data_IF_979425279897
#
_entry.id   IF_979425279897
#
_cell.length_a   1.000
_cell.length_b   1.000
_cell.length_c   1.000
_cell.angle_alpha   90.00
_cell.angle_beta   90.00
_cell.angle_gamma   90.00
#
_symmetry.space_group_name_H-M   'P 1'
#
loop_
_entity.id
_entity.type
_entity.pdbx_description
1 polymer ?
#
# COMPACT_ATOMS: atom_id res chain seq x y z
N UNK A 1 6.05 -23.08 -6.58
CA UNK A 1 6.02 -24.40 -6.12
C UNK A 1 7.67 -24.25 -6.00
N UNK A 2 8.48 -24.70 -5.51
CA UNK A 2 10.19 -24.65 -5.50
C UNK A 2 10.42 -25.61 -6.10
N UNK A 3 12.05 -25.88 -5.60
CA UNK A 3 13.00 -27.10 -6.32
C UNK A 3 14.08 -27.11 -5.53
N UNK A 4 14.38 -28.64 -4.95
CA UNK A 4 15.63 -29.17 -4.39
C UNK A 4 16.50 -27.88 -4.01
N UNK A 5 16.78 -27.00 -4.66
CA UNK A 5 17.40 -26.05 -4.42
C UNK A 5 16.94 -24.36 -3.89
N UNK A 6 15.88 -24.61 -3.66
CA UNK A 6 14.91 -23.28 -2.96
C UNK A 6 15.26 -23.95 -1.70
N UNK A 7 14.60 -25.12 -1.36
CA UNK A 7 15.04 -25.73 -0.47
C UNK A 7 16.31 -25.39 0.47
N UNK A 8 17.00 -25.98 0.02
CA UNK A 8 18.54 -25.36 0.30
C UNK A 8 18.34 -23.97 0.90
N UNK A 9 18.04 -23.03 -0.12
CA UNK A 9 18.20 -21.82 -0.06
C UNK A 9 17.42 -21.31 1.40
N UNK A 10 15.99 -22.36 1.75
CA UNK A 10 15.34 -22.22 2.59
C UNK A 10 16.05 -22.47 4.10
N UNK A 11 16.69 -23.79 3.91
CA UNK A 11 17.51 -23.78 4.90
C UNK A 11 18.69 -23.35 5.46
N UNK A 12 19.67 -22.36 4.49
CA UNK A 12 20.37 -21.86 4.76
C UNK A 12 20.10 -20.35 5.79
N UNK A 13 18.80 -19.98 4.97
CA UNK A 13 18.30 -18.48 5.94
C UNK A 13 17.94 -18.42 6.66
N UNK A 14 17.39 -19.68 7.02
CA UNK A 14 16.19 -20.06 8.49
C UNK A 14 16.34 -19.17 8.98
N UNK A 15 17.53 -18.82 10.14
CA UNK A 15 17.74 -18.05 10.82
C UNK A 15 17.79 -16.33 11.03
N UNK A 16 17.74 -15.92 9.57
CA UNK A 16 17.77 -14.81 9.21
C UNK A 16 16.10 -13.90 9.13
N UNK A 17 16.51 -12.40 9.09
CA UNK A 17 14.97 -12.14 8.80
C UNK A 17 15.27 -12.24 6.93
N UNK A 18 14.87 -13.09 6.61
CA UNK A 18 15.00 -13.35 5.65
C UNK A 18 13.46 -13.47 4.61
N UNK A 19 12.98 -12.83 3.29
CA UNK A 19 12.20 -13.39 2.35
C UNK A 19 12.44 -14.27 1.86
N UNK A 20 11.99 -15.34 0.94
CA UNK A 20 12.53 -16.00 -0.29
C UNK A 20 10.96 -15.85 -1.73
N UNK A 21 11.52 -14.95 -2.35
CA UNK A 21 10.63 -15.09 -3.74
C UNK A 21 11.23 -15.93 -4.92
N UNK A 22 10.58 -16.69 -4.98
CA UNK A 22 10.73 -17.55 -6.37
C UNK A 22 10.02 -16.97 -7.60
N UNK A 23 10.47 -16.62 -8.61
CA UNK A 23 9.87 -15.56 -9.98
C UNK A 23 10.16 -16.22 -10.90
N UNK A 24 9.28 -16.40 -11.83
CA UNK A 24 9.72 -17.19 -12.72
C UNK A 24 9.64 -16.12 -14.30
N UNK A 25 10.76 -15.69 -14.28
CA UNK A 25 11.49 -14.39 -14.84
C UNK A 25 10.72 -14.38 -17.06
N UNK A 26 10.73 -15.84 -17.15
CA UNK A 26 10.36 -15.71 -18.72
C UNK A 26 8.78 -15.51 -18.57
N UNK A 27 7.77 -15.66 -17.43
CA UNK A 27 6.36 -15.65 -17.24
C UNK A 27 6.27 -13.93 -16.75
N UNK A 28 7.59 -13.44 -16.34
CA UNK A 28 7.01 -11.97 -16.00
C UNK A 28 7.99 -11.50 -17.25
N UNK A 29 8.39 -11.52 -17.86
CA UNK A 29 8.42 -10.31 -19.16
C UNK A 29 7.12 -10.94 -20.25
N UNK A 30 6.94 -11.92 -20.77
CA UNK A 30 5.50 -12.72 -21.15
C UNK A 30 3.96 -11.54 -20.73
N UNK A 31 4.06 -11.13 -19.09
CA UNK A 31 3.30 -10.57 -18.28
C UNK A 31 3.57 -8.91 -19.25
N UNK A 32 4.48 -8.53 -18.93
CA UNK A 32 4.97 -7.24 -18.82
C UNK A 32 4.67 -6.68 -20.60
N UNK A 33 4.80 -7.59 -21.82
CA UNK A 33 4.01 -7.48 -23.17
C UNK A 33 3.02 -7.18 -23.20
N UNK A 34 1.87 -7.64 -21.67
CA UNK A 34 0.22 -7.33 -21.99
C UNK A 34 0.24 -5.81 -22.13
N UNK A 35 -1.15 -5.46 -22.94
CA UNK A 35 -1.18 -3.99 -22.85
C UNK A 35 -2.38 -3.84 -21.99
N UNK A 36 -3.74 -4.63 -21.82
CA UNK A 36 -4.48 -4.29 -20.51
C UNK A 36 -3.97 -5.17 -19.32
N UNK A 37 -5.27 -4.57 -18.58
CA UNK A 37 -5.00 -5.22 -17.13
C UNK A 37 -5.99 -6.45 -17.23
N UNK A 38 -7.00 -6.51 -18.27
CA UNK A 38 -7.89 -7.69 -18.36
C UNK A 38 -6.74 -8.92 -19.01
N UNK A 39 -6.14 -8.52 -19.99
CA UNK A 39 -5.11 -9.63 -20.55
C UNK A 39 -4.39 -10.18 -19.32
N UNK A 40 -3.53 -9.14 -18.80
CA UNK A 40 -2.77 -9.69 -17.72
C UNK A 40 -3.12 -10.13 -16.93
N UNK A 41 -4.66 -10.31 -16.27
CA UNK A 41 -5.41 -11.21 -15.36
C UNK A 41 -5.96 -12.42 -16.26
N UNK A 42 -5.74 -12.49 -17.12
CA UNK A 42 -6.38 -13.91 -18.26
C UNK A 42 -5.55 -14.49 -17.99
N UNK A 43 -3.67 -14.04 -18.44
CA UNK A 43 -2.90 -14.95 -18.49
C UNK A 43 -2.45 -15.13 -17.27
N UNK A 44 -2.84 -14.33 -16.15
CA UNK A 44 -1.97 -15.04 -14.72
C UNK A 44 -2.95 -16.02 -14.44
N UNK A 45 -4.54 -16.10 -14.36
CA UNK A 45 -4.98 -17.34 -13.88
C UNK A 45 -5.22 -18.34 -15.38
N UNK A 46 -4.31 -18.16 -16.28
CA UNK A 46 -4.17 -19.12 -17.27
C UNK A 46 -2.71 -20.05 -16.84
N UNK A 47 -1.80 -20.04 -16.22
CA UNK A 47 -0.93 -20.37 -15.61
C UNK A 47 -0.88 -20.71 -14.12
N UNK A 48 -2.01 -20.05 -13.47
CA UNK A 48 -2.40 -20.37 -12.26
C UNK A 48 -1.83 -19.77 -11.22
N UNK A 49 -1.74 -18.31 -11.61
CA UNK A 49 -1.29 -17.47 -10.53
C UNK A 49 -2.18 -16.24 -10.18
N UNK A 50 -2.35 -16.23 -8.90
CA UNK A 50 -3.37 -14.98 -8.48
C UNK A 50 -2.49 -13.67 -8.94
N UNK A 51 -1.45 -13.40 -8.66
CA UNK A 51 -0.77 -12.12 -8.92
C UNK A 51 0.66 -12.24 -9.74
N UNK A 52 1.07 -11.44 -10.03
CA UNK A 52 2.40 -11.27 -10.88
C UNK A 52 3.71 -11.51 -9.73
N UNK A 53 5.12 -11.65 -10.21
CA UNK A 53 5.80 -11.71 -9.35
C UNK A 53 6.52 -10.35 -8.40
N UNK A 54 6.34 -9.52 -9.70
CA UNK A 54 6.77 -8.22 -10.01
C UNK A 54 5.84 -7.38 -8.35
N UNK A 55 4.49 -8.12 -8.43
CA UNK A 55 3.41 -7.38 -7.54
C UNK A 55 3.67 -8.37 -6.27
N UNK A 56 3.87 -9.28 -6.08
CA UNK A 56 4.89 -10.38 -5.02
C UNK A 56 6.33 -9.68 -4.62
N UNK A 57 6.74 -9.50 -5.25
CA UNK A 57 8.10 -8.98 -4.60
C UNK A 57 7.74 -7.51 -3.82
N UNK A 58 6.96 -6.63 -4.79
CA UNK A 58 6.67 -5.06 -4.23
C UNK A 58 5.89 -5.48 -2.33
N UNK A 59 4.91 -6.31 -2.12
CA UNK A 59 4.78 -7.00 -1.02
C UNK A 59 5.19 -7.37 -0.17
N UNK A 60 6.17 -7.91 -0.45
CA UNK A 60 7.19 -8.83 0.26
C UNK A 60 8.24 -7.43 0.64
N UNK A 61 8.76 -6.70 -0.12
CA UNK A 61 9.85 -5.73 0.30
C UNK A 61 8.88 -4.64 1.27
N UNK A 62 8.09 -4.47 1.40
CA UNK A 62 6.90 -2.94 1.71
C UNK A 62 7.16 -3.63 3.33
N UNK A 63 6.72 -5.34 3.41
CA UNK A 63 6.14 -6.17 4.65
C UNK A 63 8.07 -6.07 5.22
N UNK A 64 8.88 -6.30 4.83
CA UNK A 64 10.26 -6.56 5.25
C UNK A 64 10.58 -5.45 5.69
N UNK A 65 10.35 -3.74 5.03
CA UNK A 65 10.94 -2.38 5.22
C UNK A 65 10.22 -1.94 6.45
N UNK A 66 8.89 -2.67 6.49
CA UNK A 66 7.52 -2.87 7.78
C UNK A 66 7.45 -1.02 6.87
N UNK A 67 6.77 -1.16 6.04
CA UNK A 67 6.22 0.00 4.95
C UNK A 67 4.69 -0.13 5.11
N UNK A 68 4.15 0.89 5.01
CA UNK A 68 2.46 0.79 4.89
C UNK A 68 2.47 2.39 3.85
N UNK A 69 0.96 2.39 3.06
CA UNK A 69 0.57 3.47 2.18
C UNK A 69 -0.23 4.32 2.72
N UNK A 70 -0.72 5.28 2.54
CA UNK A 70 -1.67 6.16 3.18
C UNK A 70 -2.26 6.80 1.64
N UNK A 71 -3.74 7.41 1.06
CA UNK A 71 -3.63 8.47 0.36
C UNK A 71 -3.78 9.58 0.70
N UNK A 72 -3.81 10.29 -0.55
CA UNK A 72 -4.36 11.67 -0.20
C UNK A 72 -5.07 12.16 -1.72
N UNK A 73 -6.57 12.44 -1.72
CA UNK A 73 -7.17 12.50 -2.46
C UNK A 73 -7.90 14.06 -2.36
N UNK A 74 -7.53 14.80 -3.69
CA UNK A 74 -8.04 16.56 -3.91
C UNK A 74 -8.49 16.24 -5.10
N UNK A 75 -8.88 17.59 -5.54
CA UNK A 75 -9.52 17.99 -6.91
C UNK A 75 -8.05 17.78 -7.84
N UNK A 76 -6.81 18.36 -7.71
CA UNK A 76 -5.99 18.64 -8.41
C UNK A 76 -5.17 16.85 -8.69
N UNK A 77 -5.22 16.58 -7.34
CA UNK A 77 -4.25 14.83 -7.15
C UNK A 77 -4.49 14.19 -5.99
N UNK A 78 -4.57 12.91 -6.99
CA UNK A 78 -4.48 11.70 -6.13
C UNK A 78 -3.42 10.90 -5.62
N UNK A 79 -2.90 10.75 -4.68
CA UNK A 79 -1.24 10.25 -4.37
C UNK A 79 -1.31 9.41 -3.09
N UNK A 80 -0.01 8.27 -3.89
CA UNK A 80 -0.17 7.18 -2.58
C UNK A 80 1.26 7.85 -1.71
N UNK A 81 1.14 7.71 -0.40
CA UNK A 81 2.49 7.97 0.35
C UNK A 81 3.12 7.03 0.87
N UNK A 82 4.39 6.03 0.94
CA UNK A 82 4.84 5.08 2.25
C UNK A 82 5.21 5.72 3.11
N UNK A 83 5.26 5.34 3.80
CA UNK A 83 5.20 5.54 5.20
C UNK A 83 5.80 4.45 6.15
N UNK A 84 6.15 3.98 7.30
CA UNK A 84 6.29 3.07 8.63
C UNK A 84 5.37 2.73 8.87
N UNK A 85 5.07 1.64 9.30
CA UNK A 85 3.94 1.28 9.95
C UNK A 85 4.28 1.58 11.15
N UNK A 86 3.05 1.86 12.00
CA UNK A 86 3.18 2.25 13.28
C UNK A 86 3.07 4.12 13.67
N UNK A 87 3.37 4.61 12.61
CA UNK A 87 3.42 6.35 12.65
C UNK A 87 2.32 6.58 12.48
N UNK A 88 2.30 7.69 13.48
CA UNK A 88 0.93 8.74 14.17
C UNK A 88 0.70 9.25 12.60
N UNK A 89 0.23 10.30 12.81
CA UNK A 89 -0.67 11.35 11.90
C UNK A 89 0.00 12.37 11.52
N UNK A 90 0.69 13.22 12.71
CA UNK A 90 1.83 14.09 12.29
C UNK A 90 2.58 13.54 11.71
N UNK A 91 3.75 12.56 11.69
CA UNK A 91 4.70 11.83 11.13
C UNK A 91 4.37 11.47 9.75
N UNK A 92 3.29 10.87 9.34
CA UNK A 92 2.56 10.81 8.31
C UNK A 92 2.49 12.52 7.65
N UNK A 93 1.84 13.11 8.03
CA UNK A 93 1.71 14.83 7.37
C UNK A 93 3.13 15.71 6.99
N UNK A 94 3.99 14.73 8.14
CA UNK A 94 5.37 14.80 7.33
C UNK A 94 6.03 14.55 6.35
N UNK A 95 5.89 13.63 5.77
CA UNK A 95 6.50 12.62 4.87
C UNK A 95 5.93 13.47 3.69
N UNK A 96 4.68 14.55 3.48
CA UNK A 96 4.51 15.47 2.30
C UNK A 96 5.02 16.59 2.52
N UNK A 97 5.19 16.56 3.59
CA UNK A 97 6.02 18.26 3.99
C UNK A 97 6.23 18.77 5.99
N UNK A 98 7.35 19.15 5.92
CA UNK A 98 8.03 19.05 7.27
C UNK A 98 7.52 20.09 8.14
N UNK A 99 6.39 21.54 7.35
CA UNK A 99 5.57 22.02 8.00
C UNK A 99 4.28 21.69 8.32
N UNK A 100 3.65 20.58 7.57
CA UNK A 100 2.55 19.76 7.81
C UNK A 100 2.70 19.30 8.86
N UNK A 101 3.78 18.88 9.50
CA UNK A 101 3.95 17.76 10.89
C UNK A 101 4.21 18.82 12.18
N UNK A 102 4.81 19.93 11.75
CA UNK A 102 4.77 21.02 13.11
C UNK A 102 3.79 21.18 12.51
N UNK A 103 2.91 21.74 11.83
CA UNK A 103 1.51 22.97 12.15
C UNK A 103 0.17 21.86 12.33
N UNK A 104 0.37 20.68 12.57
CA UNK A 104 -0.90 19.47 12.64
C UNK A 104 -1.76 19.88 13.28
N UNK A 105 -2.53 20.34 12.88
CA UNK A 105 -4.07 20.03 13.91
C UNK A 105 -4.26 18.95 14.38
N UNK A 106 -5.16 18.36 12.88
CA UNK A 106 -6.31 16.95 12.43
C UNK A 106 -5.80 16.59 11.16
N UNK A 107 -6.03 14.81 11.31
CA UNK A 107 -6.84 14.52 10.06
C UNK A 107 -7.96 14.06 10.02
N UNK A 108 -8.40 14.44 8.56
CA UNK A 108 -10.19 14.14 8.24
C UNK A 108 -9.94 12.58 7.60
N UNK A 109 -9.85 11.27 7.64
CA UNK A 109 -10.19 10.11 7.13
C UNK A 109 -11.26 9.24 7.00
N UNK A 110 -10.77 8.88 5.82
CA UNK A 110 -11.33 7.82 5.08
C UNK A 110 -10.68 6.39 5.26
N UNK A 111 -11.65 5.27 5.39
CA UNK A 111 -11.11 3.86 5.04
C UNK A 111 -11.11 3.92 3.76
N UNK A 112 -10.38 2.90 3.24
CA UNK A 112 -10.05 2.78 1.57
C UNK A 112 -11.76 1.95 1.49
N UNK A 113 -12.04 1.12 1.75
CA UNK A 113 -13.20 0.31 1.77
C UNK A 113 -14.49 0.98 1.95
N UNK A 114 -14.68 1.77 2.73
CA UNK A 114 -15.36 3.00 2.78
C UNK A 114 -15.68 3.52 1.35
N UNK A 115 -14.44 4.62 1.02
CA UNK A 115 -14.88 5.02 0.04
C UNK A 115 -14.96 4.51 -1.40
N UNK A 116 -14.65 3.22 -1.67
CA UNK A 116 -14.95 2.33 -2.57
C UNK A 116 -16.64 2.01 -2.32
N UNK A 117 -17.23 1.40 -1.15
CA UNK A 117 -18.25 1.55 -0.88
C UNK A 117 -19.21 2.32 -0.95
N UNK A 118 -19.05 3.43 -0.72
CA UNK A 118 -19.75 4.65 -1.38
C UNK A 118 -19.25 5.74 -2.93
N UNK A 119 -18.48 5.35 -2.95
CA UNK A 119 -18.09 5.82 -4.38
C UNK A 119 -17.76 7.44 -4.23
N UNK A 120 -18.24 7.92 -3.09
CA UNK A 120 -17.39 9.83 -3.11
C UNK A 120 -16.82 9.84 -1.68
N UNK A 121 -15.98 10.92 -1.70
CA UNK A 121 -15.84 11.49 -0.15
C UNK A 121 -17.32 12.64 0.80
N UNK A 122 -18.55 12.23 -0.33
CA UNK A 122 -19.42 13.31 -0.13
C UNK A 122 -20.17 11.83 0.85
N UNK A 123 -20.21 11.20 0.53
CA UNK A 123 -21.68 10.08 0.72
C UNK A 123 -20.90 9.74 1.59
N UNK A 124 -19.64 9.03 1.93
CA UNK A 124 -18.57 8.84 2.94
C UNK A 124 -19.34 9.64 4.06
N UNK A 125 -19.27 10.78 3.94
CA UNK A 125 -19.60 11.93 4.76
C UNK A 125 -20.70 11.46 5.35
N UNK A 126 -21.71 11.44 4.59
CA UNK A 126 -23.26 11.66 4.72
C UNK A 126 -23.41 10.42 5.69
N UNK A 127 -22.82 8.95 5.28
CA UNK A 127 -22.81 8.22 6.16
C UNK A 127 -22.42 8.14 7.11
N UNK A 128 -21.74 9.02 7.67
CA UNK A 128 -21.35 9.00 8.94
C UNK A 128 -20.05 8.32 9.27
N UNK A 129 -19.08 8.00 7.87
CA UNK A 129 -17.75 7.15 8.08
C UNK A 129 -16.36 8.23 7.90
N UNK A 130 -16.67 9.45 7.83
CA UNK A 130 -15.37 10.48 7.86
C UNK A 130 -14.81 10.50 8.98
N UNK A 131 -13.96 9.84 9.47
CA UNK A 131 -13.06 10.22 11.04
C UNK A 131 -11.93 11.34 11.05
N UNK A 132 -12.51 12.32 12.48
CA UNK A 132 -11.66 13.22 12.37
C UNK A 132 -10.62 12.84 13.57
N UNK A 133 -9.38 12.64 13.28
CA UNK A 133 -8.34 12.13 13.98
C UNK A 133 -7.34 12.94 14.38
N UNK A 134 -6.90 13.29 15.39
CA UNK A 134 -6.14 14.09 16.45
C UNK A 134 -4.74 13.00 15.92
N UNK A 135 -3.51 13.92 16.86
CA UNK A 135 -2.46 13.38 16.68
C UNK A 135 -1.64 12.14 17.35
N UNK A 136 -2.60 11.65 18.18
CA UNK A 136 -2.17 10.45 18.34
C UNK A 136 -2.85 9.11 17.58
N UNK A 137 -3.53 9.90 16.71
CA UNK A 137 -4.38 8.32 15.39
C UNK A 137 -2.85 7.77 15.26
N UNK A 138 -3.06 6.51 14.66
CA UNK A 138 -1.98 5.59 14.25
C UNK A 138 -2.69 4.95 12.96
N UNK A 139 -1.98 5.52 11.77
CA UNK A 139 -2.04 5.50 10.58
C UNK A 139 -2.47 3.95 10.16
N UNK A 140 -3.15 3.68 9.43
CA UNK A 140 -3.44 2.90 8.62
C UNK A 140 -2.86 2.23 7.29
N UNK A 141 -2.56 0.98 7.00
CA UNK A 141 -2.53 0.59 5.78
C UNK A 141 -3.73 0.88 4.83
N UNK A 142 -4.21 1.78 3.21
CA UNK A 142 -4.50 2.18 2.86
C UNK A 142 -5.89 3.77 3.40
N UNK A 143 -5.41 4.18 4.46
CA UNK A 143 -6.18 5.17 5.15
C UNK A 143 -6.07 6.38 3.47
N UNK A 144 -7.29 7.11 3.51
CA UNK A 144 -7.62 8.13 2.87
C UNK A 144 -7.43 9.66 3.91
N UNK A 145 -6.35 10.18 3.38
CA UNK A 145 -6.18 11.40 4.36
C UNK A 145 -6.25 12.49 4.08
N UNK A 146 -6.54 13.30 4.67
CA UNK A 146 -7.07 15.06 4.59
C UNK A 146 -6.56 15.96 6.03
N UNK A 147 -4.82 16.25 5.64
CA UNK A 147 -4.82 16.96 6.84
C UNK A 147 -4.74 17.98 6.79
N UNK A 148 -4.84 18.74 8.28
CA UNK A 148 -5.41 20.04 8.55
C UNK A 148 -4.50 20.83 9.74
N UNK A 149 -3.86 21.74 8.91
CA UNK A 149 -2.30 22.06 9.78
C UNK A 149 -2.75 23.55 9.51
N UNK A 150 -1.62 24.04 10.33
CA UNK A 150 -1.90 25.76 10.34
C UNK A 150 -0.40 26.14 10.67
N UNK A 151 0.59 27.07 9.55
CA UNK A 151 1.68 27.40 9.53
C UNK A 151 1.68 28.68 9.63
#
# INVERSE_FOLDING_TARGET
>A
NGNKYVDMVREAVKDENAEILVVAAKTEADIAELETYEDRQMFLAEVGLEESGVARLIKSAYKLLNLETYFTAGVQEVRAWTYEKGWKAPQCAGVIHTDFEKGFIRAEVIKYDDYIRYGSEAAVKEAGKLGVEGKEYVVQDGDIMHFRFNV
#
